data_IF_816109632630
#
_entry.id   IF_816109632630
#
_cell.length_a   1.000
_cell.length_b   1.000
_cell.length_c   1.000
_cell.angle_alpha   90.00
_cell.angle_beta   90.00
_cell.angle_gamma   90.00
#
_symmetry.space_group_name_H-M   'P 1'
#
loop_
_entity.id
_entity.type
_entity.pdbx_description
1 polymer ?
#
# COMPACT_ATOMS: atom_id res chain seq x y z
N UNK A 1 -6.38 -6.35 -22.70
CA UNK A 1 -5.57 -4.87 -21.91
C UNK A 1 -4.72 -4.82 -20.88
N UNK A 2 -3.81 -4.19 -21.02
CA UNK A 2 -2.33 -4.34 -20.11
C UNK A 2 -3.20 -3.33 -19.18
N UNK A 3 -2.46 -3.26 -17.73
CA UNK A 3 -2.91 -2.95 -16.54
C UNK A 3 -1.56 -2.18 -16.04
N UNK A 4 -2.00 -0.41 -16.03
CA UNK A 4 -0.40 -0.11 -15.51
C UNK A 4 -0.88 0.77 -14.58
N UNK A 5 0.38 0.53 -13.46
CA UNK A 5 0.50 1.19 -12.37
C UNK A 5 1.59 2.33 -11.83
N UNK A 6 0.76 3.27 -11.42
CA UNK A 6 1.60 4.13 -10.90
C UNK A 6 1.45 4.67 -9.44
N UNK A 7 2.86 5.01 -8.92
CA UNK A 7 3.53 5.71 -7.77
C UNK A 7 2.85 7.20 -7.74
N UNK A 8 2.09 8.17 -7.29
CA UNK A 8 2.65 9.55 -6.59
C UNK A 8 3.67 9.44 -5.90
N UNK A 9 4.65 10.57 -6.36
CA UNK A 9 5.49 10.39 -5.54
C UNK A 9 6.24 10.73 -3.97
N UNK A 10 4.96 10.71 -3.42
CA UNK A 10 5.06 10.94 -1.74
C UNK A 10 4.94 9.32 -1.41
N UNK A 11 3.87 8.48 -2.29
CA UNK A 11 4.30 7.13 -2.14
C UNK A 11 5.54 6.59 -1.92
N UNK A 12 6.77 6.68 -3.29
CA UNK A 12 7.57 6.16 -3.56
C UNK A 12 8.52 6.42 -2.46
N UNK A 13 8.63 7.32 -1.97
CA UNK A 13 9.53 8.46 -0.75
C UNK A 13 8.93 7.84 0.30
N UNK A 14 7.73 7.31 0.52
CA UNK A 14 7.11 7.06 1.92
C UNK A 14 7.66 5.27 1.82
N UNK A 15 7.55 4.20 1.08
CA UNK A 15 8.11 3.01 0.59
C UNK A 15 9.38 2.91 0.59
N UNK A 16 10.19 3.93 0.50
CA UNK A 16 11.75 3.94 0.39
C UNK A 16 12.01 4.23 2.06
N UNK A 17 11.86 5.50 2.63
CA UNK A 17 11.32 5.28 4.23
C UNK A 17 11.53 4.49 4.96
N UNK A 18 10.07 3.39 4.31
CA UNK A 18 10.20 2.15 5.41
C UNK A 18 11.01 1.57 5.39
N UNK A 19 11.58 1.06 4.49
CA UNK A 19 12.95 0.24 4.30
C UNK A 19 13.73 0.56 5.15
N UNK A 20 14.16 1.72 5.45
CA UNK A 20 14.79 2.14 6.67
C UNK A 20 14.20 2.05 8.05
N UNK A 21 12.96 2.80 8.44
CA UNK A 21 11.80 2.38 9.42
C UNK A 21 11.75 0.75 9.81
N UNK A 22 11.93 -0.25 9.04
CA UNK A 22 11.93 -1.48 8.86
C UNK A 22 12.74 -2.21 9.19
N UNK A 23 13.93 -1.63 9.35
CA UNK A 23 15.65 -2.38 9.55
C UNK A 23 16.09 -1.34 10.99
N UNK A 24 16.08 -0.32 11.00
CA UNK A 24 16.01 0.31 12.18
C UNK A 24 15.50 -0.10 13.33
N UNK A 25 14.06 0.04 13.53
CA UNK A 25 13.60 -0.40 14.83
C UNK A 25 13.27 -1.96 14.78
N UNK A 26 14.45 -2.50 14.15
CA UNK A 26 14.40 -4.39 14.21
C UNK A 26 13.36 -5.19 14.00
N UNK A 27 12.39 -5.13 13.22
CA UNK A 27 11.52 -5.13 12.45
C UNK A 27 12.21 -6.73 11.59
N UNK A 28 13.07 -6.34 10.87
CA UNK A 28 14.02 -7.06 10.33
C UNK A 28 15.50 -6.99 10.72
N UNK A 29 16.23 -8.04 10.78
CA UNK A 29 17.59 -8.25 11.64
C UNK A 29 18.76 -7.38 10.35
N UNK A 30 18.32 -7.76 9.05
CA UNK A 30 19.29 -7.48 7.81
C UNK A 30 18.33 -6.33 6.81
N UNK A 31 19.05 -5.74 6.45
CA UNK A 31 18.19 -4.54 5.24
C UNK A 31 17.57 -5.06 4.23
N UNK A 32 18.74 -5.89 4.13
CA UNK A 32 18.16 -6.55 2.66
C UNK A 32 16.60 -7.01 3.17
N UNK A 33 16.56 -7.90 4.03
CA UNK A 33 15.09 -8.30 4.33
C UNK A 33 14.04 -7.49 4.45
N UNK A 34 14.62 -6.04 4.84
CA UNK A 34 13.63 -4.94 4.62
C UNK A 34 13.20 -4.30 3.09
N UNK A 35 14.03 -4.74 2.32
CA UNK A 35 14.15 -4.23 1.07
C UNK A 35 12.81 -5.36 0.26
N UNK A 36 13.16 -6.85 0.27
CA UNK A 36 12.69 -7.58 -0.03
C UNK A 36 10.85 -7.75 0.43
N UNK A 37 10.67 -7.52 1.40
CA UNK A 37 9.08 -6.86 2.11
C UNK A 37 8.67 -5.68 1.27
N UNK A 38 9.38 -4.81 1.47
CA UNK A 38 8.91 -3.52 0.56
C UNK A 38 8.51 -3.77 -1.14
N UNK A 39 9.44 -4.03 -1.74
CA UNK A 39 9.23 -5.13 -3.02
C UNK A 39 8.32 -5.77 -3.05
N UNK A 40 8.38 -7.00 -2.36
CA UNK A 40 6.45 -7.69 -2.08
C UNK A 40 5.35 -6.96 -2.08
N UNK A 41 5.27 -5.72 -1.13
CA UNK A 41 4.43 -5.02 -1.49
C UNK A 41 3.84 -4.46 -3.22
N UNK A 42 5.09 -3.68 -3.23
CA UNK A 42 4.94 -2.83 -4.92
C UNK A 42 4.45 -4.08 -5.90
N UNK A 43 4.89 -5.00 -6.03
CA UNK A 43 4.63 -6.54 -6.59
C UNK A 43 3.23 -6.56 -6.38
N UNK A 44 2.72 -6.65 -4.93
CA UNK A 44 1.51 -7.67 -4.72
C UNK A 44 0.56 -6.57 -5.13
N UNK A 45 0.75 -5.22 -5.38
CA UNK A 45 -0.45 -4.07 -5.71
C UNK A 45 -0.51 -4.04 -6.92
N UNK A 46 0.78 -4.04 -7.76
CA UNK A 46 0.93 -4.70 -9.45
C UNK A 46 0.39 -5.18 -9.87
N UNK A 47 0.67 -6.73 -9.48
CA UNK A 47 -0.01 -8.06 -10.04
C UNK A 47 -1.16 -7.85 -9.78
N UNK A 48 -2.00 -7.67 -8.71
CA UNK A 48 -3.09 -8.14 -8.54
C UNK A 48 -4.25 -6.61 -8.37
N UNK A 49 -3.70 -5.64 -8.32
CA UNK A 49 -5.10 -4.44 -8.57
C UNK A 49 -6.07 -4.51 -9.10
N UNK A 50 -5.83 -5.43 -10.49
CA UNK A 50 -7.01 -5.51 -11.47
C UNK A 50 -7.59 -6.50 -11.77
N UNK A 51 -7.64 -7.47 -11.21
CA UNK A 51 -7.87 -8.65 -10.70
C UNK A 51 -9.04 -8.86 -9.40
N UNK A 52 -8.21 -7.93 -8.18
CA UNK A 52 -9.34 -8.06 -6.93
C UNK A 52 -10.02 -6.79 -6.99
N UNK A 53 -11.34 -7.44 -5.80
CA UNK A 53 -11.78 -6.32 -5.25
C UNK A 53 -11.55 -5.43 -4.55
N UNK A 54 -12.07 -4.06 -5.14
CA UNK A 54 -11.86 -3.01 -4.22
C UNK A 54 -12.92 -2.00 -3.98
N UNK A 55 -12.81 -1.51 -2.99
CA UNK A 55 -13.70 -0.48 -2.42
C UNK A 55 -13.26 1.12 -2.54
N UNK A 56 -14.81 1.67 -2.06
CA UNK A 56 -14.99 2.67 -2.65
C UNK A 56 -14.22 3.40 -1.17
N UNK A 57 -13.43 4.19 -1.10
CA UNK A 57 -12.65 5.26 0.41
C UNK A 57 -13.65 5.70 1.42
N UNK A 58 -13.38 5.37 2.38
CA UNK A 58 -14.55 5.97 3.81
C UNK A 58 -14.40 7.48 3.72
N UNK A 59 -14.93 8.28 4.38
CA UNK A 59 -14.75 9.80 4.28
C UNK A 59 -13.56 10.10 4.77
N UNK A 60 -13.60 9.10 5.98
CA UNK A 60 -12.48 9.53 6.73
C UNK A 60 -11.23 9.66 6.01
N UNK A 61 -10.94 9.19 5.04
CA UNK A 61 -9.76 8.55 3.95
C UNK A 61 -9.95 8.94 2.39
N UNK A 62 -11.46 9.42 1.92
CA UNK A 62 -11.16 9.64 1.20
C UNK A 62 -10.35 10.84 0.16
N UNK A 63 -10.22 11.81 1.07
CA UNK A 63 -9.15 12.81 0.82
C UNK A 63 -7.46 12.18 0.03
N UNK A 64 -7.34 11.09 0.51
CA UNK A 64 -5.86 9.87 0.19
C UNK A 64 -6.27 9.42 -0.98
N UNK A 65 -7.48 9.18 -1.47
CA UNK A 65 -7.79 8.67 -2.71
C UNK A 65 -9.21 8.09 -2.85
N UNK A 66 -9.70 8.34 -4.00
CA UNK A 66 -11.15 7.62 -4.14
C UNK A 66 -11.55 6.27 -3.93
N UNK A 67 -10.68 5.43 -4.24
CA UNK A 67 -10.63 3.93 -3.71
C UNK A 67 -9.57 3.52 -3.15
N UNK A 68 -9.82 2.13 -2.51
CA UNK A 68 -8.58 1.12 -1.55
C UNK A 68 -8.79 -0.15 -1.81
N UNK A 69 -7.78 -0.79 -1.70
CA UNK A 69 -7.60 -2.06 -1.91
C UNK A 69 -6.97 -2.66 -0.52
N UNK A 70 -6.93 -3.53 -0.16
CA UNK A 70 -5.91 -3.85 1.23
C UNK A 70 -5.48 -5.85 0.67
N UNK A 71 -4.46 -6.33 1.31
CA UNK A 71 -3.50 -7.37 1.02
C UNK A 71 -2.96 -7.60 2.44
N UNK A 72 -3.33 -8.96 2.94
CA UNK A 72 -2.88 -9.30 3.77
C UNK A 72 -1.26 -9.85 3.41
N UNK A 73 0.29 -9.17 3.55
CA UNK A 73 1.40 -9.54 3.38
C UNK A 73 2.30 -10.53 4.53
N UNK A 74 1.79 -10.30 5.88
CA UNK A 74 2.00 -11.37 6.21
C UNK A 74 0.69 -11.78 7.35
N UNK A 75 0.87 -13.05 8.51
CA UNK A 75 -0.59 -13.46 9.48
C UNK A 75 -1.17 -12.28 10.15
N UNK A 76 -0.03 -10.99 10.45
CA UNK A 76 -0.42 -10.58 11.03
C UNK A 76 -0.46 -8.85 10.80
N UNK A 77 -0.07 -8.67 9.53
CA UNK A 77 0.01 -6.76 8.81
C UNK A 77 -0.99 -7.05 7.72
N UNK A 78 -1.58 -6.45 7.43
CA UNK A 78 -3.17 -5.79 5.93
C UNK A 78 -1.94 -4.18 5.51
N UNK A 79 -1.81 -4.31 4.60
CA UNK A 79 -1.60 -3.12 4.29
C UNK A 79 -2.64 -2.57 3.15
N UNK A 80 -2.55 -1.46 3.08
CA UNK A 80 -3.92 -0.87 2.45
C UNK A 80 -3.78 0.33 1.38
N UNK A 81 -4.27 0.38 0.20
CA UNK A 81 -3.95 1.20 -1.17
C UNK A 81 -4.72 1.71 -1.58
N UNK A 82 -4.64 3.25 -1.12
CA UNK A 82 -5.65 4.12 -1.85
C UNK A 82 -5.04 4.49 -3.46
N UNK A 83 -6.01 4.73 -4.29
CA UNK A 83 -5.78 5.31 -5.83
C UNK A 83 -7.04 5.70 -6.53
N UNK A 84 -6.31 6.54 -6.87
CA UNK A 84 -7.34 6.81 -8.19
C UNK A 84 -7.22 5.74 -9.42
N UNK A 85 -8.00 5.95 -10.31
CA UNK A 85 -8.15 4.82 -11.58
C UNK A 85 -9.12 5.56 -12.66
N UNK A 86 -9.15 5.37 -13.99
CA UNK A 86 -9.00 5.35 -15.32
C UNK A 86 -8.82 4.39 -16.58
N UNK A 87 -10.05 3.04 -16.24
CA UNK A 87 -9.74 2.69 -17.01
C UNK A 87 -8.92 1.40 -16.16
N UNK A 88 -8.29 0.66 -17.01
CA UNK A 88 -6.72 0.42 -16.44
C UNK A 88 -5.52 0.85 -16.00
N UNK A 89 -5.59 2.04 -15.96
CA UNK A 89 -4.98 2.90 -14.99
C UNK A 89 -5.05 3.42 -13.72
N UNK A 90 -3.52 2.83 -12.96
CA UNK A 90 -4.08 3.16 -11.45
C UNK A 90 -3.17 3.97 -11.02
N UNK A 91 -3.62 4.63 -10.35
CA UNK A 91 -2.62 6.06 -9.31
C UNK A 91 -2.58 5.25 -7.93
N UNK A 92 -1.82 5.26 -7.04
CA UNK A 92 -1.04 4.48 -5.92
C UNK A 92 -1.17 6.29 -5.12
N UNK A 93 -1.69 6.57 -4.51
CA UNK A 93 -2.23 8.08 -4.08
C UNK A 93 -1.54 7.77 -2.53
N UNK A 94 -1.72 6.70 -1.50
CA UNK A 94 -1.47 6.68 -0.17
C UNK A 94 -1.48 5.71 0.21
N UNK A 95 -0.42 4.83 0.75
CA UNK A 95 -0.20 3.50 1.69
C UNK A 95 -0.38 3.42 2.86
N UNK A 96 -1.16 2.73 3.94
CA UNK A 96 -0.94 2.84 5.42
C UNK A 96 -1.25 0.88 5.52
N UNK A 97 -0.80 1.01 6.96
CA UNK A 97 -0.90 -0.74 7.27
C UNK A 97 -1.80 -0.56 8.83
N UNK A 98 -2.42 -1.72 9.49
CA UNK A 98 -3.17 -2.04 10.18
C UNK A 98 -2.76 -1.59 11.38
N UNK A 99 -1.62 -1.52 11.56
CA UNK A 99 -0.91 -0.32 12.82
C UNK A 99 -1.47 1.20 12.71
N UNK A 100 -1.61 1.52 11.86
CA UNK A 100 -1.63 3.23 11.85
C UNK A 100 -2.72 3.93 12.20
N UNK A 101 -2.51 5.00 12.14
CA UNK A 101 -3.89 6.05 12.86
C UNK A 101 -5.36 5.44 11.92
N UNK A 102 -4.70 5.68 10.65
CA UNK A 102 -6.19 6.01 9.62
C UNK A 102 -6.72 4.33 9.81
N UNK A 103 -5.60 3.27 9.92
CA UNK A 103 -6.75 1.86 10.38
C UNK A 103 -7.45 1.77 11.69
N UNK A 104 -7.43 2.63 12.65
CA UNK A 104 -8.20 2.76 13.76
C UNK A 104 -9.32 3.45 13.57
N UNK A 105 -9.34 3.91 12.82
CA UNK A 105 -10.79 4.96 12.31
C UNK A 105 -11.59 4.28 10.98
N UNK A 106 -11.35 2.75 10.54
CA UNK A 106 -11.68 2.30 9.40
C UNK A 106 -12.46 1.39 9.54
N UNK A 107 -12.94 1.44 10.95
CA UNK A 107 -14.32 -0.03 11.41
C UNK A 107 -14.57 -1.08 10.36
N UNK A 108 -13.32 -1.41 9.68
CA UNK A 108 -13.12 -2.64 9.02
C UNK A 108 -13.47 -3.94 9.57
#
# INVERSE_FOLDING_TARGET
MEIVVRFHPSVLLYLNELVDVLFYENYFSIRESAIDYVTRLIDTVERKIGKAQYHIAPKVIAHRGSWFIHFNISQKTTWYFLFEKSGNHYLITYVFNNYSKEAQNLNL
#
